data_IF_328543626766
#
_entry.id   IF_328543626766
#
_cell.length_a   1.000
_cell.length_b   1.000
_cell.length_c   1.000
_cell.angle_alpha   90.00
_cell.angle_beta   90.00
_cell.angle_gamma   90.00
#
_symmetry.space_group_name_H-M   'P 1'
#
loop_
_entity.id
_entity.type
_entity.pdbx_description
1 polymer ?
#
# COMPACT_ATOMS: atom_id res chain seq x y z
N UNK A 1 -7.05 -6.02 6.13
CA UNK A 1 -5.76 -5.02 7.11
C UNK A 1 -6.36 -6.01 8.20
N UNK A 2 -6.05 -7.71 8.14
CA UNK A 2 -6.02 -8.11 9.84
C UNK A 2 -4.60 -8.01 10.23
N UNK A 3 -5.04 -7.20 11.16
CA UNK A 3 -3.67 -7.30 12.07
C UNK A 3 -3.11 -7.77 13.63
N UNK A 4 -1.66 -7.68 13.52
CA UNK A 4 -1.35 -8.91 14.16
C UNK A 4 -0.91 -8.51 15.32
N UNK A 5 -1.65 -7.72 16.86
CA UNK A 5 -1.43 -7.14 17.83
C UNK A 5 -0.83 -8.08 18.46
N UNK A 6 0.60 -7.09 19.24
CA UNK A 6 1.50 -7.54 20.34
C UNK A 6 1.17 -6.76 21.60
N UNK A 7 1.47 -7.31 22.44
CA UNK A 7 1.75 -6.04 24.09
C UNK A 7 3.44 -6.61 23.93
N UNK A 8 3.92 -6.06 24.70
CA UNK A 8 5.32 -5.56 25.50
C UNK A 8 4.93 -5.50 26.86
N UNK A 9 5.54 -6.65 27.67
CA UNK A 9 5.21 -6.95 28.85
C UNK A 9 6.81 -7.49 29.63
N UNK A 10 7.59 -6.52 30.56
CA UNK A 10 8.43 -7.22 31.00
C UNK A 10 9.94 -7.81 30.03
N UNK A 11 9.90 -7.02 28.64
CA UNK A 11 11.20 -6.86 27.88
C UNK A 11 11.06 -7.95 26.79
N UNK A 12 9.58 -8.73 26.73
CA UNK A 12 8.91 -9.94 26.27
C UNK A 12 8.05 -9.37 25.10
N UNK A 13 7.87 -9.85 23.97
CA UNK A 13 6.25 -9.81 23.46
C UNK A 13 5.68 -10.93 23.27
N UNK A 14 3.94 -11.05 23.25
CA UNK A 14 3.08 -11.62 23.29
C UNK A 14 2.50 -11.36 22.20
N UNK A 15 1.71 -12.21 21.67
CA UNK A 15 0.69 -12.34 20.86
C UNK A 15 -0.56 -11.82 21.49
N UNK A 16 -1.35 -10.91 21.03
CA UNK A 16 -2.77 -10.32 21.93
C UNK A 16 -4.05 -11.39 21.22
N UNK A 17 -4.12 -10.42 20.06
CA UNK A 17 -5.38 -11.36 19.12
C UNK A 17 -4.78 -10.61 17.49
N UNK A 18 -5.40 -11.27 16.32
CA UNK A 18 -5.57 -10.86 15.22
C UNK A 18 -6.90 -9.81 15.46
N UNK A 19 -6.96 -8.82 14.51
CA UNK A 19 -8.00 -7.40 14.52
C UNK A 19 -7.97 -7.13 13.51
N UNK A 20 -9.22 -6.88 12.63
CA UNK A 20 -9.60 -6.38 11.26
C UNK A 20 -9.65 -4.77 11.13
N UNK A 21 -8.88 -4.25 11.21
CA UNK A 21 -8.88 -2.82 11.06
C UNK A 21 -9.75 -1.98 10.28
N UNK A 22 -10.25 -2.63 9.04
CA UNK A 22 -11.10 -2.08 8.05
C UNK A 22 -12.36 -1.99 9.10
N UNK A 23 -12.79 -3.12 10.08
CA UNK A 23 -14.46 -3.05 10.76
C UNK A 23 -14.23 -1.67 12.03
N UNK A 24 -13.36 -1.89 12.27
CA UNK A 24 -13.39 -1.65 14.04
C UNK A 24 -12.63 -0.21 13.93
N UNK A 25 -13.25 0.96 14.74
CA UNK A 25 -12.62 2.94 14.68
C UNK A 25 -11.75 2.68 15.63
N UNK A 26 -10.29 3.63 15.35
CA UNK A 26 -9.38 3.62 16.64
C UNK A 26 -9.61 3.90 18.24
N UNK A 27 -11.12 4.68 18.17
CA UNK A 27 -11.07 5.05 19.80
C UNK A 27 -12.09 3.23 20.11
N UNK A 28 -12.70 2.82 19.27
CA UNK A 28 -13.15 1.08 19.92
C UNK A 28 -12.09 0.74 20.28
N UNK A 29 -11.11 0.60 19.63
CA UNK A 29 -10.00 -0.32 20.18
C UNK A 29 -8.78 -0.07 21.07
N UNK A 30 -8.87 1.33 21.20
CA UNK A 30 -8.19 1.93 22.19
C UNK A 30 -8.53 1.89 24.04
N UNK A 31 -10.46 2.22 23.71
CA UNK A 31 -11.11 1.27 24.65
C UNK A 31 -11.29 0.54 25.16
N UNK A 32 -10.72 -0.26 23.91
CA UNK A 32 -10.77 -2.11 24.58
C UNK A 32 -9.69 -2.18 24.92
N UNK A 33 -8.51 -1.87 24.66
CA UNK A 33 -7.11 -2.05 24.99
C UNK A 33 -7.45 -1.36 26.69
N UNK A 34 -8.11 -0.24 27.08
CA UNK A 34 -8.08 0.38 28.34
C UNK A 34 -8.75 -0.73 29.38
N UNK A 35 -10.00 -1.17 28.85
CA UNK A 35 -10.87 -1.68 29.96
C UNK A 35 -9.71 -3.32 29.88
N UNK A 36 -9.17 -3.94 29.02
CA UNK A 36 -8.46 -4.89 29.68
C UNK A 36 -7.51 -4.52 30.18
N UNK A 37 -6.65 -3.53 30.91
CA UNK A 37 -5.86 -2.45 31.33
C UNK A 37 -4.31 -2.53 30.90
N UNK A 38 -4.48 -2.44 29.60
CA UNK A 38 -3.01 -2.46 28.11
C UNK A 38 -3.48 -0.91 28.09
N UNK A 39 -2.09 -0.45 28.45
CA UNK A 39 -1.80 0.86 27.99
C UNK A 39 -1.28 0.93 26.53
N UNK A 40 -1.43 2.30 26.07
CA UNK A 40 -1.66 2.19 24.51
C UNK A 40 0.44 2.51 24.06
N UNK A 41 0.80 2.96 24.78
CA UNK A 41 2.56 2.38 24.59
C UNK A 41 2.73 0.98 25.05
N UNK A 42 1.92 0.29 25.63
CA UNK A 42 2.78 -1.29 25.70
C UNK A 42 2.26 -2.50 24.42
N UNK A 43 1.14 -1.93 23.40
CA UNK A 43 1.04 -2.54 22.55
C UNK A 43 1.42 -2.01 20.95
N UNK A 44 1.60 -2.44 20.00
CA UNK A 44 1.75 -2.55 18.55
C UNK A 44 1.46 -3.58 17.79
N UNK A 45 1.65 -2.83 16.81
CA UNK A 45 1.19 -4.30 15.26
C UNK A 45 2.27 -4.47 14.34
N UNK A 46 2.40 -5.91 15.03
CA UNK A 46 3.61 -6.48 13.37
C UNK A 46 2.91 -7.54 11.95
N UNK A 47 2.46 -5.93 11.63
CA UNK A 47 2.11 -6.81 10.31
C UNK A 47 0.33 -6.64 10.12
N UNK A 48 0.51 -7.31 8.91
CA UNK A 48 -1.19 -7.51 8.14
C UNK A 48 -1.23 -9.31 8.04
N UNK A 49 -1.79 -10.05 8.91
CA UNK A 49 -1.57 -11.40 8.61
C UNK A 49 -2.45 -11.72 6.77
N UNK A 50 -3.26 -11.24 6.82
CA UNK A 50 -4.38 -10.99 5.45
C UNK A 50 -3.90 -11.31 4.07
N UNK A 51 -2.69 -9.74 4.58
CA UNK A 51 -1.33 -9.57 3.30
C UNK A 51 0.01 -10.08 3.14
N UNK A 52 -0.05 -10.89 4.24
CA UNK A 52 1.36 -11.78 4.17
C UNK A 52 2.75 -10.36 4.07
N UNK A 53 2.59 -9.55 5.28
CA UNK A 53 3.42 -8.27 5.83
C UNK A 53 3.76 -8.25 6.93
N UNK A 54 4.93 -8.25 7.31
CA UNK A 54 5.53 -8.04 8.25
C UNK A 54 6.06 -7.01 8.58
N UNK A 55 5.42 -5.70 9.21
CA UNK A 55 6.03 -4.89 9.81
C UNK A 55 5.70 -4.24 11.44
N UNK A 56 6.40 -3.67 11.87
CA UNK A 56 5.93 -2.79 13.04
C UNK A 56 5.64 -1.72 13.00
N UNK A 57 4.56 -1.46 13.71
CA UNK A 57 3.38 -0.11 13.13
C UNK A 57 3.06 -0.14 15.08
N UNK A 58 2.99 1.55 15.14
CA UNK A 58 2.05 1.73 16.06
C UNK A 58 0.54 1.52 15.52
N UNK A 59 -0.60 1.84 16.85
CA UNK A 59 -1.69 1.80 16.02
C UNK A 59 -2.31 3.18 15.16
N UNK A 60 -1.28 4.00 15.70
CA UNK A 60 -1.94 5.24 14.87
C UNK A 60 -1.40 4.91 13.37
N UNK A 61 -0.21 4.03 12.80
CA UNK A 61 0.10 4.18 12.36
C UNK A 61 -0.85 3.61 10.90
N UNK A 62 -1.08 2.20 11.81
CA UNK A 62 -1.74 1.19 11.00
C UNK A 62 -3.37 2.33 10.30
N UNK A 63 -3.65 2.89 11.20
CA UNK A 63 -5.15 3.38 11.31
C UNK A 63 -4.89 4.88 9.89
N UNK A 64 -3.36 5.48 10.08
CA UNK A 64 -3.36 6.19 8.90
C UNK A 64 -3.29 5.51 7.99
N UNK A 65 -2.43 4.29 7.75
CA UNK A 65 -2.60 3.68 6.31
C UNK A 65 -3.90 3.27 6.04
N UNK A 66 -5.15 2.82 6.93
CA UNK A 66 -6.40 2.47 6.52
C UNK A 66 -6.93 3.81 5.80
N UNK A 67 -6.78 4.97 6.42
CA UNK A 67 -7.24 5.99 5.76
C UNK A 67 -6.86 6.93 4.57
N UNK A 68 -5.36 5.83 4.32
CA UNK A 68 -4.99 6.51 2.92
C UNK A 68 -5.63 5.55 2.20
N UNK A 69 -5.90 4.16 2.54
CA UNK A 69 -6.91 3.12 1.84
C UNK A 69 -8.07 3.70 1.42
N UNK A 70 -9.08 4.21 2.03
CA UNK A 70 -10.04 4.58 2.10
C UNK A 70 -9.99 6.04 0.89
N UNK A 71 -9.56 6.80 1.78
CA UNK A 71 -9.22 8.11 1.02
C UNK A 71 -8.77 8.51 -0.68
N UNK A 72 -7.29 7.65 -0.54
CA UNK A 72 -6.05 7.73 -1.29
C UNK A 72 -6.60 7.21 -2.61
N UNK A 73 -6.66 6.27 -2.15
CA UNK A 73 -7.37 4.55 -3.34
C UNK A 73 -8.48 4.17 -3.10
N UNK A 74 -9.56 4.63 -2.99
CA UNK A 74 -11.01 4.53 -3.00
C UNK A 74 -11.13 3.08 -2.25
N UNK A 75 -10.56 2.56 -1.59
CA UNK A 75 -10.28 1.47 -1.13
C UNK A 75 -9.74 0.35 -1.05
N UNK A 76 -9.08 0.41 -2.77
CA UNK A 76 -7.84 -0.74 -3.07
C UNK A 76 -6.52 -0.30 -2.25
N UNK A 77 -6.58 -1.39 -1.72
CA UNK A 77 -5.54 -2.24 -0.79
C UNK A 77 -4.28 -2.54 -1.22
N UNK A 78 -4.26 -2.71 -2.45
CA UNK A 78 -3.47 -3.02 -3.54
C UNK A 78 -1.84 -2.10 -3.42
N UNK A 79 -2.19 -1.09 -3.51
CA UNK A 79 -1.26 0.23 -3.69
C UNK A 79 -0.15 0.28 -2.57
N UNK A 80 -1.15 0.04 -0.88
CA UNK A 80 -0.44 0.67 0.00
C UNK A 80 0.10 -1.25 0.47
N UNK A 81 -0.27 -2.59 -0.14
CA UNK A 81 0.43 -3.23 0.30
C UNK A 81 1.65 -3.68 -0.87
N UNK A 82 1.67 -3.10 -1.62
CA UNK A 82 2.93 -3.20 -2.79
C UNK A 82 3.96 -1.66 -1.73
N UNK A 83 3.58 -0.95 -1.38
CA UNK A 83 4.87 0.07 -0.93
C UNK A 83 4.96 -0.85 0.25
N UNK A 84 4.34 -1.44 1.15
CA UNK A 84 4.52 -1.75 2.38
C UNK A 84 5.62 -3.05 1.95
N UNK A 85 5.39 -4.00 1.07
CA UNK A 85 5.87 -5.06 0.63
C UNK A 85 7.59 -4.66 0.11
N UNK A 86 7.26 -3.60 -0.37
CA UNK A 86 9.04 -2.32 -0.95
C UNK A 86 9.19 -2.11 -0.12
N UNK A 87 9.23 -2.17 1.48
CA UNK A 87 9.73 -1.54 2.27
C UNK A 87 10.07 0.11 2.46
N UNK A 88 8.92 0.91 1.73
CA UNK A 88 8.48 2.19 2.04
C UNK A 88 8.41 2.61 3.04
N UNK A 89 9.12 3.54 3.71
CA UNK A 89 8.75 4.51 4.83
C UNK A 89 7.66 4.76 5.10
N UNK A 90 6.22 4.76 6.22
CA UNK A 90 4.96 4.66 6.33
C UNK A 90 4.86 6.52 5.97
N UNK A 91 5.81 7.27 6.43
CA UNK A 91 5.47 8.48 5.57
C UNK A 91 5.42 8.62 4.08
N UNK A 92 5.83 7.89 3.64
CA UNK A 92 5.81 8.05 2.10
C UNK A 92 4.64 7.24 1.72
N UNK A 93 4.30 6.06 2.30
CA UNK A 93 3.00 5.73 1.96
C UNK A 93 1.41 6.56 2.08
N UNK A 94 1.50 7.27 3.20
CA UNK A 94 0.65 8.11 3.49
C UNK A 94 0.86 9.53 2.95
N UNK A 95 1.54 9.90 2.37
CA UNK A 95 1.82 10.93 1.45
C UNK A 95 1.62 11.14 0.20
N UNK A 96 1.13 10.16 -0.70
CA UNK A 96 0.85 9.80 -1.49
C UNK A 96 1.79 9.39 -2.79
N UNK A 97 2.58 8.19 -2.44
CA UNK A 97 3.34 8.01 -3.69
C UNK A 97 2.99 7.76 -5.47
N UNK A 98 1.28 7.03 -5.06
CA UNK A 98 0.71 6.21 -5.93
C UNK A 98 -0.61 6.99 -7.00
N UNK A 99 -0.58 7.43 -7.57
CA UNK A 99 -1.96 8.27 -8.09
C UNK A 99 -2.78 7.41 -8.93
N UNK A 100 -4.34 7.20 -9.25
CA UNK A 100 -4.98 6.89 -10.07
C UNK A 100 -4.66 7.70 -11.45
N UNK A 101 -4.47 6.72 -12.38
CA UNK A 101 -4.19 6.95 -13.82
C UNK A 101 -5.47 6.76 -14.46
N UNK A 102 -5.61 5.80 -15.34
CA UNK A 102 -6.52 5.15 -16.01
C UNK A 102 -7.13 3.72 -15.85
N UNK A 103 -7.95 3.53 -16.57
CA UNK A 103 -8.42 1.83 -16.59
C UNK A 103 -7.85 1.42 -18.05
N UNK A 104 -7.68 2.38 -18.64
CA UNK A 104 -7.55 2.08 -20.04
C UNK A 104 -6.23 2.07 -20.51
N UNK A 105 -5.61 0.96 -21.22
CA UNK A 105 -3.80 0.25 -21.20
C UNK A 105 -3.66 1.68 -22.48
N UNK A 106 -4.50 1.70 -23.77
CA UNK A 106 -4.24 3.15 -24.36
C UNK A 106 -3.37 4.24 -23.55
N UNK A 107 -4.78 4.86 -22.55
CA UNK A 107 -4.86 6.21 -21.89
C UNK A 107 -3.07 6.02 -21.23
N UNK A 108 -3.35 4.76 -20.35
CA UNK A 108 -1.54 4.94 -19.87
C UNK A 108 -0.58 4.77 -20.59
N UNK A 109 -0.67 4.11 -21.93
CA UNK A 109 0.83 3.93 -23.01
C UNK A 109 1.04 5.60 -22.99
N UNK A 110 -0.28 6.41 -23.50
CA UNK A 110 -0.20 7.47 -24.56
C UNK A 110 0.48 8.52 -23.37
N UNK A 111 0.13 8.30 -22.01
CA UNK A 111 0.51 9.30 -21.12
C UNK A 111 1.97 8.73 -20.78
N UNK A 112 2.54 7.64 -20.33
CA UNK A 112 4.10 7.39 -20.34
C UNK A 112 4.73 8.00 -21.70
N UNK A 113 4.38 7.98 -22.66
CA UNK A 113 5.42 8.11 -24.34
C UNK A 113 4.61 9.71 -24.46
N UNK A 114 3.85 10.24 -24.12
CA UNK A 114 3.71 11.94 -24.15
C UNK A 114 4.76 12.50 -24.54
N UNK A 115 6.13 12.70 -24.02
CA UNK A 115 7.15 13.55 -24.05
C UNK A 115 8.19 12.79 -24.62
N UNK A 116 8.27 11.77 -25.29
CA UNK A 116 9.04 11.32 -26.12
C UNK A 116 9.60 11.31 -27.55
N UNK A 117 10.57 11.25 -27.76
CA UNK A 117 10.95 11.15 -29.53
C UNK A 117 9.96 10.19 -30.25
N UNK A 118 9.53 10.32 -31.44
CA UNK A 118 9.06 9.60 -31.90
C UNK A 118 9.54 8.21 -32.30
N UNK A 119 11.24 8.24 -32.68
CA UNK A 119 11.88 7.28 -32.88
C UNK A 119 12.33 6.81 -31.77
N UNK A 120 12.79 6.68 -30.30
CA UNK A 120 12.87 6.58 -29.36
C UNK A 120 11.26 5.63 -29.19
N UNK A 121 10.01 6.20 -29.28
CA UNK A 121 8.79 5.22 -28.89
C UNK A 121 9.19 4.21 -29.93
N UNK A 122 9.18 4.23 -31.15
CA UNK A 122 9.57 3.05 -32.28
C UNK A 122 10.51 2.22 -31.99
N UNK A 123 11.70 2.72 -31.53
CA UNK A 123 12.58 1.59 -31.08
C UNK A 123 12.36 0.87 -30.01
N UNK A 124 11.58 1.42 -28.87
CA UNK A 124 11.08 1.04 -28.07
C UNK A 124 9.92 0.03 -28.10
N UNK A 125 9.27 0.12 -28.73
CA UNK A 125 8.08 -0.61 -29.05
C UNK A 125 8.50 -2.06 -29.97
N UNK A 126 9.66 -1.80 -30.82
CA UNK A 126 10.29 -2.78 -31.93
C UNK A 126 11.04 -3.84 -30.77
N UNK A 127 11.50 -2.92 -29.62
CA UNK A 127 12.38 -3.73 -28.43
C UNK A 127 11.54 -4.95 -27.83
N UNK A 128 10.62 -4.38 -27.53
CA UNK A 128 8.95 -4.80 -26.51
C UNK A 128 8.18 -5.87 -27.32
N UNK A 129 8.25 -5.56 -28.72
CA UNK A 129 7.06 -6.66 -29.32
C UNK A 129 5.93 -6.51 -29.46
N UNK A 130 5.08 -6.01 -28.53
CA UNK A 130 3.71 -6.10 -28.56
C UNK A 130 3.14 -4.50 -26.88
N UNK A 131 2.12 -4.22 -27.40
CA UNK A 131 1.94 -3.70 -26.06
C UNK A 131 1.92 -3.99 -24.73
N UNK A 132 1.66 -5.22 -24.69
CA UNK A 132 1.38 -5.77 -22.98
C UNK A 132 2.64 -5.69 -22.74
N UNK A 133 3.46 -6.27 -23.55
CA UNK A 133 4.68 -6.51 -23.10
C UNK A 133 5.60 -5.00 -22.59
N UNK A 134 5.56 -4.35 -23.57
CA UNK A 134 5.70 -2.89 -23.39
C UNK A 134 5.50 -2.06 -21.78
N UNK A 135 4.22 -2.44 -21.94
CA UNK A 135 3.38 -2.41 -20.43
C UNK A 135 3.70 -2.86 -19.05
N UNK A 136 3.95 -3.80 -19.22
CA UNK A 136 5.03 -4.62 -18.68
C UNK A 136 6.28 -4.52 -17.82
N UNK A 137 6.92 -3.62 -19.01
CA UNK A 137 8.16 -3.57 -18.28
C UNK A 137 7.82 -2.43 -16.90
N UNK A 138 7.08 -1.47 -17.05
CA UNK A 138 6.76 -0.43 -16.45
C UNK A 138 6.39 -0.66 -15.17
N UNK A 139 5.42 -1.66 -15.13
CA UNK A 139 5.25 -2.57 -14.22
C UNK A 139 6.10 -3.45 -13.44
N UNK A 140 7.19 -3.78 -13.95
CA UNK A 140 7.62 -4.70 -13.09
C UNK A 140 8.51 -3.62 -12.64
N UNK A 141 9.44 -2.14 -13.12
CA UNK A 141 9.81 -1.51 -12.70
C UNK A 141 9.09 -0.90 -11.51
N UNK A 142 7.66 -1.33 -11.22
CA UNK A 142 7.01 0.05 -10.32
C UNK A 142 6.80 1.24 -10.63
N UNK A 143 7.24 1.67 -11.99
CA UNK A 143 6.01 2.94 -12.07
C UNK A 143 4.93 2.93 -12.32
N UNK A 144 4.32 1.95 -12.98
CA UNK A 144 3.09 1.72 -12.73
C UNK A 144 2.29 0.27 -12.26
N UNK A 145 1.33 0.46 -11.02
CA UNK A 145 1.09 -0.66 -10.51
C UNK A 145 -0.50 -0.77 -11.44
N UNK A 146 -0.76 -2.24 -11.45
CA UNK A 146 -2.43 -3.02 -12.20
C UNK A 146 -2.54 -3.20 -11.05
N UNK A 147 -4.07 -2.65 -10.85
CA UNK A 147 -5.00 -3.30 -9.79
C UNK A 147 -6.13 -3.99 -10.41
N UNK A 148 -7.22 -4.35 -9.75
CA UNK A 148 -8.60 -4.42 -10.74
C UNK A 148 -9.29 -3.01 -10.55
N UNK A 149 -8.87 -2.08 -9.96
CA UNK A 149 -9.34 -0.55 -10.38
C UNK A 149 -8.83 -0.14 -11.35
N UNK A 150 -7.56 -0.46 -11.68
CA UNK A 150 -7.11 0.10 -12.94
C UNK A 150 -5.79 0.66 -12.66
N UNK A 151 -4.77 1.65 -13.45
CA UNK A 151 -3.41 1.40 -13.46
C UNK A 151 -3.27 3.04 -12.44
N UNK A 152 -2.36 2.79 -11.65
CA UNK A 152 -2.09 3.89 -11.12
C UNK A 152 -0.56 4.11 -11.26
N UNK A 153 0.02 5.19 -11.84
CA UNK A 153 1.48 5.92 -11.79
C UNK A 153 1.94 6.31 -10.46
N UNK A 154 3.27 5.84 -10.58
CA UNK A 154 3.82 6.69 -9.44
C UNK A 154 4.36 8.08 -9.44
N UNK A 155 4.03 9.36 -8.54
CA UNK A 155 4.62 10.24 -8.62
C UNK A 155 5.86 10.52 -7.75
N UNK A 156 6.64 10.89 -8.40
CA UNK A 156 8.09 11.49 -8.08
C UNK A 156 7.78 13.46 -7.55
#
# INVERSE_FOLDING_TARGET
MIANIRIRADGQSSALCPLDLMKFGIDDVRQRMKERGITNDSFFICGFSDWGIDTVLTLEEAYLLKTAIIGFYDGDDYVVQHMLRNHKPISEVISHYYRFLSKDEVEVMQHLLRNQEVSSVVEFFFKANNWISALQLYINQGLILNTNKGFYIQVI
#
